data_IF_044194777583
#
_entry.id   IF_044194777583
#
_cell.length_a   1.000
_cell.length_b   1.000
_cell.length_c   1.000
_cell.angle_alpha   90.00
_cell.angle_beta   90.00
_cell.angle_gamma   90.00
#
_symmetry.space_group_name_H-M   'P 1'
#
loop_
_entity.id
_entity.type
_entity.pdbx_description
1 polymer ?
#
# COMPACT_ATOMS: atom_id res chain seq x y z
N UNK A 1 51.67 -24.68 -29.68
CA UNK A 1 52.99 -24.34 -29.02
C UNK A 1 53.00 -22.42 -28.93
N UNK A 2 52.96 -22.11 -30.20
CA UNK A 2 52.68 -20.54 -30.45
C UNK A 2 52.01 -19.84 -29.54
N UNK A 3 50.83 -20.13 -29.40
CA UNK A 3 49.62 -19.63 -28.90
C UNK A 3 50.01 -19.75 -26.96
N UNK A 4 50.59 -20.61 -26.18
CA UNK A 4 51.28 -20.85 -24.93
C UNK A 4 52.54 -19.36 -25.38
N UNK A 5 53.38 -19.66 -26.07
CA UNK A 5 54.55 -19.06 -25.84
C UNK A 5 54.06 -17.52 -25.90
N UNK A 6 53.22 -16.80 -26.84
CA UNK A 6 52.18 -15.83 -27.18
C UNK A 6 51.68 -15.51 -25.57
N UNK A 7 50.91 -16.34 -24.99
CA UNK A 7 50.29 -16.07 -23.94
C UNK A 7 50.93 -15.57 -22.44
N UNK A 8 52.07 -16.44 -22.23
CA UNK A 8 53.17 -16.43 -21.21
C UNK A 8 53.39 -15.36 -21.77
N UNK A 9 53.90 -14.76 -22.83
CA UNK A 9 54.96 -13.24 -22.87
C UNK A 9 53.88 -12.43 -22.98
N UNK A 10 52.92 -12.18 -22.89
CA UNK A 10 51.73 -11.24 -22.44
C UNK A 10 51.56 -11.15 -21.24
N UNK A 11 51.87 -12.10 -20.27
CA UNK A 11 52.02 -12.52 -18.63
C UNK A 11 53.22 -12.02 -18.57
N UNK A 12 54.06 -11.69 -18.94
CA UNK A 12 55.86 -11.63 -18.84
C UNK A 12 55.67 -10.05 -18.88
N UNK A 13 54.82 -9.49 -19.85
CA UNK A 13 55.18 -8.50 -20.78
C UNK A 13 54.13 -7.58 -19.52
N UNK A 14 52.91 -7.86 -19.12
CA UNK A 14 52.09 -7.54 -18.05
C UNK A 14 52.41 -7.22 -16.50
N UNK A 15 53.52 -8.49 -16.29
CA UNK A 15 54.05 -8.09 -15.04
C UNK A 15 55.36 -7.38 -15.27
N UNK A 16 55.73 -7.26 -16.39
CA UNK A 16 56.98 -5.92 -16.20
C UNK A 16 56.50 -4.70 -15.97
N UNK A 17 54.94 -4.31 -16.89
CA UNK A 17 54.31 -2.92 -16.58
C UNK A 17 54.06 -3.14 -15.10
N UNK A 18 53.49 -4.05 -14.64
CA UNK A 18 52.90 -3.50 -13.27
C UNK A 18 53.62 -3.38 -12.07
N UNK A 19 54.85 -4.33 -12.15
CA UNK A 19 55.86 -3.51 -11.25
C UNK A 19 56.06 -2.23 -11.69
N UNK A 20 56.43 -1.78 -12.64
CA UNK A 20 56.84 -0.05 -13.16
C UNK A 20 55.86 0.51 -12.50
N UNK A 21 54.25 -0.05 -12.91
CA UNK A 21 52.98 1.10 -12.03
C UNK A 21 53.17 0.84 -10.55
N UNK A 22 53.67 -0.46 -9.99
CA UNK A 22 54.08 -0.44 -8.40
C UNK A 22 54.94 1.00 -7.92
N UNK A 23 55.71 1.09 -8.55
CA UNK A 23 56.79 2.07 -8.26
C UNK A 23 56.46 3.30 -8.48
N UNK A 24 55.88 3.63 -9.33
CA UNK A 24 55.50 5.20 -9.97
C UNK A 24 54.13 5.17 -8.63
N UNK A 25 53.43 4.33 -8.05
CA UNK A 25 52.55 4.60 -7.10
C UNK A 25 53.10 5.31 -6.30
N UNK A 26 52.75 6.20 -5.34
CA UNK A 26 52.81 6.83 -4.22
C UNK A 26 52.56 5.93 -2.67
N UNK A 27 53.33 6.11 -1.92
CA UNK A 27 52.82 4.92 -0.25
C UNK A 27 51.60 5.31 -0.10
N UNK A 28 50.77 5.30 -0.19
CA UNK A 28 48.92 5.48 0.61
C UNK A 28 47.87 4.23 0.66
N UNK A 29 46.94 4.95 0.77
CA UNK A 29 45.71 3.93 0.62
C UNK A 29 45.43 3.92 -0.72
N UNK A 30 45.36 4.46 -1.87
CA UNK A 30 45.14 4.00 -2.94
C UNK A 30 46.06 2.87 -4.11
N UNK A 31 47.67 3.43 -2.92
CA UNK A 31 48.58 1.77 -3.60
C UNK A 31 47.76 0.57 -3.31
N UNK A 32 46.84 0.65 -2.26
CA UNK A 32 46.61 -0.82 -2.01
C UNK A 32 44.94 -1.46 -2.38
N UNK A 33 44.17 -0.14 -3.56
CA UNK A 33 43.43 -0.68 -4.33
C UNK A 33 44.21 -0.82 -5.76
N UNK A 34 45.24 -0.21 -6.39
CA UNK A 34 45.58 -0.38 -7.69
C UNK A 34 46.21 -1.73 -7.80
N UNK A 35 46.92 -2.15 -6.81
CA UNK A 35 47.59 -3.36 -6.38
C UNK A 35 46.60 -4.28 -6.53
N UNK A 36 45.13 -4.04 -5.92
CA UNK A 36 44.13 -5.26 -5.58
C UNK A 36 43.34 -5.25 -7.13
N UNK A 37 43.48 -4.18 -7.93
CA UNK A 37 42.52 -4.14 -9.17
C UNK A 37 43.69 -4.72 -10.43
N UNK A 38 44.70 -4.63 -10.38
CA UNK A 38 45.97 -4.78 -10.95
C UNK A 38 46.32 -6.40 -10.89
N UNK A 39 46.34 -7.04 -9.74
CA UNK A 39 46.22 -8.73 -9.45
C UNK A 39 44.80 -9.15 -9.88
N UNK A 40 43.74 -8.46 -10.15
CA UNK A 40 42.62 -9.11 -10.53
C UNK A 40 42.54 -8.74 -11.96
N UNK A 41 43.51 -8.07 -12.32
CA UNK A 41 43.83 -7.43 -14.24
C UNK A 41 44.62 -8.89 -14.95
N UNK A 42 45.93 -9.40 -13.40
CA UNK A 42 46.43 -10.28 -13.82
C UNK A 42 45.91 -11.88 -13.93
N UNK A 43 44.43 -12.13 -12.88
CA UNK A 43 43.50 -13.24 -13.42
C UNK A 43 43.29 -13.51 -14.30
N UNK A 44 42.34 -12.37 -14.55
CA UNK A 44 42.01 -12.17 -15.97
C UNK A 44 43.15 -12.40 -17.28
N UNK A 45 44.05 -12.25 -17.12
CA UNK A 45 45.02 -12.28 -18.55
C UNK A 45 45.59 -13.74 -18.50
N UNK A 46 45.37 -14.17 -16.84
CA UNK A 46 45.55 -15.73 -16.52
C UNK A 46 44.70 -16.61 -17.43
N UNK A 47 42.94 -16.19 -17.07
CA UNK A 47 42.39 -16.84 -17.24
C UNK A 47 41.35 -17.26 -18.79
N UNK A 48 41.65 -16.44 -19.71
CA UNK A 48 41.64 -15.79 -20.92
C UNK A 48 41.99 -17.21 -21.61
N UNK A 49 43.32 -17.89 -22.00
CA UNK A 49 42.99 -18.97 -22.62
C UNK A 49 42.24 -20.12 -22.40
N UNK A 50 42.46 -20.10 -20.97
CA UNK A 50 41.18 -20.93 -20.34
C UNK A 50 39.93 -21.18 -20.70
N UNK A 51 38.99 -19.62 -21.10
CA UNK A 51 37.88 -18.86 -21.33
C UNK A 51 37.62 -19.81 -22.80
N UNK A 52 39.04 -19.08 -23.65
CA UNK A 52 39.18 -19.76 -25.02
C UNK A 52 38.75 -20.84 -25.24
N UNK A 53 39.20 -21.65 -24.81
CA UNK A 53 39.45 -23.37 -24.55
C UNK A 53 37.49 -23.35 -24.74
N UNK A 54 37.28 -22.91 -23.33
CA UNK A 54 36.24 -23.27 -23.36
C UNK A 54 34.73 -22.12 -24.49
N UNK A 55 35.43 -22.36 -25.48
CA UNK A 55 34.90 -21.06 -26.28
C UNK A 55 33.98 -20.73 -26.13
N UNK A 56 34.32 -19.45 -25.03
CA UNK A 56 33.49 -18.63 -24.08
C UNK A 56 34.48 -17.00 -24.43
N UNK A 57 33.95 -16.42 -24.66
CA UNK A 57 34.53 -14.97 -24.97
C UNK A 57 34.59 -13.89 -23.76
N UNK A 58 35.38 -13.66 -23.48
CA UNK A 58 35.30 -12.80 -22.00
C UNK A 58 35.10 -11.58 -22.03
N UNK A 59 34.86 -11.12 -23.13
CA UNK A 59 34.32 -9.91 -23.46
C UNK A 59 32.57 -9.81 -23.10
N UNK A 60 31.87 -10.69 -24.23
CA UNK A 60 30.77 -11.40 -23.58
C UNK A 60 30.29 -11.47 -22.36
N UNK A 61 31.14 -12.41 -21.70
CA UNK A 61 31.04 -12.73 -19.98
C UNK A 61 31.14 -11.26 -19.13
N UNK A 62 32.02 -10.84 -19.34
CA UNK A 62 32.02 -9.10 -18.47
C UNK A 62 30.70 -8.19 -19.16
N UNK A 63 30.44 -8.36 -20.20
CA UNK A 63 29.03 -7.40 -20.66
C UNK A 63 27.90 -7.71 -19.76
N UNK A 64 27.74 -9.19 -20.01
CA UNK A 64 26.44 -10.12 -19.55
C UNK A 64 26.67 -9.69 -17.82
N UNK A 65 27.48 -10.00 -17.20
CA UNK A 65 27.55 -9.83 -15.51
C UNK A 65 27.04 -8.66 -15.25
N UNK A 66 27.88 -7.60 -16.33
CA UNK A 66 27.82 -6.26 -15.82
C UNK A 66 25.79 -5.39 -15.92
N UNK A 67 25.49 -6.17 -16.99
CA UNK A 67 24.07 -6.04 -17.03
C UNK A 67 23.32 -7.24 -16.15
N UNK A 68 23.84 -8.30 -15.90
CA UNK A 68 23.26 -8.84 -14.46
C UNK A 68 23.71 -8.09 -12.90
N UNK A 69 24.94 -7.35 -12.94
CA UNK A 69 24.71 -6.45 -11.54
C UNK A 69 23.90 -5.11 -11.74
N UNK A 70 23.84 -4.44 -13.23
CA UNK A 70 22.86 -3.57 -12.97
C UNK A 70 21.62 -3.55 -12.75
N UNK A 71 20.92 -4.76 -13.59
CA UNK A 71 19.53 -5.63 -13.50
C UNK A 71 19.21 -5.56 -11.76
N UNK A 72 20.06 -6.58 -10.96
CA UNK A 72 20.23 -6.91 -9.84
C UNK A 72 19.53 -5.46 -8.83
N UNK A 73 20.24 -4.73 -8.73
CA UNK A 73 19.97 -3.25 -8.08
C UNK A 73 18.59 -2.87 -8.58
N UNK A 74 18.02 -3.24 -9.90
CA UNK A 74 16.68 -2.71 -10.34
C UNK A 74 15.72 -3.67 -9.73
N UNK A 75 15.73 -4.97 -9.66
CA UNK A 75 15.00 -6.03 -8.89
C UNK A 75 15.25 -5.79 -7.74
N UNK A 76 15.89 -5.36 -6.79
CA UNK A 76 15.73 -5.18 -5.22
C UNK A 76 14.35 -4.13 -4.79
N UNK A 77 14.91 -2.97 -6.09
CA UNK A 77 13.71 -1.46 -5.94
C UNK A 77 12.21 -2.25 -6.24
N UNK A 78 12.48 -3.23 -7.22
CA UNK A 78 10.93 -3.35 -7.38
C UNK A 78 10.47 -4.66 -6.37
N UNK A 79 11.57 -5.12 -6.14
CA UNK A 79 10.66 -6.39 -4.90
C UNK A 79 10.14 -5.36 -3.62
N UNK A 80 10.78 -4.08 -3.05
CA UNK A 80 10.66 -3.35 -2.22
C UNK A 80 9.36 -2.32 -2.44
N UNK A 81 9.39 -1.91 -3.64
CA UNK A 81 7.86 -1.50 -3.86
C UNK A 81 7.14 -2.62 -4.14
N UNK A 82 6.71 -3.49 -4.48
CA UNK A 82 6.12 -4.58 -4.57
C UNK A 82 5.52 -5.09 -2.80
N UNK A 83 6.78 -4.83 -2.36
CA UNK A 83 6.49 -5.19 -0.51
C UNK A 83 5.66 -3.88 0.38
N UNK A 84 6.03 -2.41 -0.22
CA UNK A 84 5.29 -1.31 -0.10
C UNK A 84 3.40 -1.26 -0.35
N UNK A 85 3.30 -2.15 -1.49
CA UNK A 85 2.04 -2.14 -2.34
C UNK A 85 1.50 -2.77 -1.52
N UNK A 86 2.12 -4.35 -1.13
CA UNK A 86 1.07 -5.19 -0.73
C UNK A 86 0.55 -5.09 0.97
N UNK A 87 1.48 -3.72 1.53
CA UNK A 87 1.53 -3.34 2.98
C UNK A 87 0.38 -2.16 3.05
N UNK A 88 -0.09 -1.91 1.82
CA UNK A 88 -0.75 -0.63 1.87
C UNK A 88 -2.36 -1.48 1.58
N UNK A 89 -2.19 -2.29 0.78
CA UNK A 89 -3.36 -2.75 0.36
C UNK A 89 -3.97 -4.12 1.79
N UNK A 90 -3.06 -4.66 2.29
CA UNK A 90 -3.59 -5.50 4.01
C UNK A 90 -3.92 -4.12 4.51
N UNK A 91 -3.10 -3.16 4.95
CA UNK A 91 -3.64 -2.17 5.69
C UNK A 91 -4.79 -1.29 5.74
N UNK A 92 -5.08 -0.93 4.18
CA UNK A 92 -6.46 -0.82 3.63
C UNK A 92 -7.73 -1.82 3.77
N UNK A 93 -7.55 -3.56 3.67
CA UNK A 93 -8.48 -4.25 3.52
C UNK A 93 -8.51 -4.36 5.69
N UNK A 94 -7.61 -4.00 5.99
CA UNK A 94 -7.80 -4.68 8.01
C UNK A 94 -8.46 -3.28 8.26
N UNK A 95 -8.16 -2.31 7.65
CA UNK A 95 -9.29 -0.91 8.39
C UNK A 95 -10.53 -0.59 7.97
N UNK A 96 -11.11 -1.27 6.81
CA UNK A 96 -12.56 -1.56 5.92
C UNK A 96 -12.95 -2.55 6.84
N UNK A 97 -12.67 -3.73 7.26
CA UNK A 97 -12.80 -4.78 8.29
C UNK A 97 -13.34 -4.20 9.79
N UNK A 98 -12.41 -3.33 10.40
CA UNK A 98 -12.70 -2.81 11.48
C UNK A 98 -13.84 -2.69 11.74
N UNK A 99 -13.73 -0.83 10.82
CA UNK A 99 -15.01 -0.13 10.74
C UNK A 99 -16.27 -0.81 10.31
N UNK A 100 -16.21 -2.29 9.36
CA UNK A 100 -17.60 -2.93 9.02
C UNK A 100 -18.08 -3.49 10.61
N UNK A 101 -17.41 -3.95 10.92
CA UNK A 101 -17.45 -4.76 12.41
C UNK A 101 -17.80 -3.52 14.04
N UNK A 102 -16.96 -2.19 13.82
CA UNK A 102 -17.62 -1.26 14.60
C UNK A 102 -19.09 -1.11 13.96
N UNK A 103 -19.20 -0.78 12.68
CA UNK A 103 -20.63 -0.87 12.32
C UNK A 103 -21.59 -1.60 12.29
N UNK A 104 -21.47 -2.76 12.65
CA UNK A 104 -22.43 -3.93 12.90
C UNK A 104 -22.49 -3.88 14.34
N UNK A 105 -21.82 -3.61 15.08
CA UNK A 105 -21.57 -3.14 16.83
C UNK A 105 -22.54 -2.26 16.98
N UNK A 106 -22.58 -1.09 16.19
CA UNK A 106 -23.26 0.06 16.76
C UNK A 106 -24.88 -0.02 15.79
N UNK A 107 -24.93 -0.87 15.11
CA UNK A 107 -26.06 -0.57 14.66
C UNK A 107 -27.22 -1.97 15.43
N UNK A 108 -26.16 -2.91 16.13
CA UNK A 108 -27.20 -3.88 17.23
C UNK A 108 -27.29 -3.27 18.42
N UNK A 109 -26.39 -1.87 19.13
CA UNK A 109 -26.45 -1.54 20.08
C UNK A 109 -27.56 -0.82 20.53
N UNK A 110 -28.51 0.23 18.94
CA UNK A 110 -29.49 0.95 18.90
C UNK A 110 -30.64 0.17 18.47
N UNK A 111 -30.35 -1.00 17.53
CA UNK A 111 -31.70 -1.30 16.60
C UNK A 111 -32.67 -2.27 17.55
N UNK A 112 -32.71 -2.71 18.56
CA UNK A 112 -33.69 -3.45 19.75
C UNK A 112 -34.35 -2.08 20.42
N UNK A 113 -34.05 -0.85 20.99
CA UNK A 113 -34.44 0.11 21.41
C UNK A 113 -35.09 1.36 20.62
N UNK A 114 -34.30 1.07 19.61
CA UNK A 114 -35.33 2.28 18.43
C UNK A 114 -36.25 1.18 17.63
N UNK A 115 -36.46 -0.50 17.89
CA UNK A 115 -37.38 -0.44 17.62
C UNK A 115 -38.61 -0.59 17.95
N UNK A 116 -38.05 -0.65 19.47
CA UNK A 116 -39.46 -0.70 20.60
C UNK A 116 -40.23 0.55 21.00
N UNK A 117 -38.95 1.80 20.99
CA UNK A 117 -39.37 2.96 21.47
C UNK A 117 -40.38 4.09 19.75
N UNK A 118 -39.58 3.66 18.72
CA UNK A 118 -39.88 4.68 17.67
C UNK A 118 -40.17 3.68 16.27
N UNK A 119 -40.40 2.33 16.74
CA UNK A 119 -40.87 1.28 15.07
C UNK A 119 -39.87 1.28 14.13
N UNK A 120 -38.69 2.30 14.20
CA UNK A 120 -37.29 2.44 13.25
C UNK A 120 -36.65 1.12 13.27
N UNK A 121 -35.49 0.80 11.90
CA UNK A 121 -34.46 0.18 12.25
C UNK A 121 -33.44 1.08 11.53
N UNK A 122 -32.52 1.07 12.73
CA UNK A 122 -30.75 1.90 11.73
C UNK A 122 -30.21 0.78 11.16
N UNK A 123 -29.50 1.61 10.06
CA UNK A 123 -28.17 0.69 9.44
C UNK A 123 -27.64 1.76 9.24
N UNK A 124 -26.07 1.53 10.42
CA UNK A 124 -24.89 2.47 10.64
C UNK A 124 -23.69 2.18 9.29
N UNK A 125 -23.43 2.89 8.90
CA UNK A 125 -22.20 3.13 8.36
C UNK A 125 -21.35 3.92 8.99
N UNK A 126 -19.86 3.35 9.34
CA UNK A 126 -18.52 4.17 9.64
C UNK A 126 -17.51 4.56 8.80
N UNK A 127 -17.66 6.00 8.05
CA UNK A 127 -16.37 6.06 7.52
C UNK A 127 -15.10 7.07 8.79
N UNK A 128 -14.00 7.00 7.73
CA UNK A 128 -12.73 7.49 8.34
C UNK A 128 -12.24 8.38 8.29
N UNK A 129 -11.37 8.85 8.32
CA UNK A 129 -10.02 9.94 7.57
C UNK A 129 -9.18 8.91 6.95
N UNK A 130 -9.05 9.68 5.57
CA UNK A 130 -7.84 9.25 4.37
C UNK A 130 -6.91 9.85 5.13
N UNK A 131 -6.09 8.63 5.67
CA UNK A 131 -4.38 8.54 5.76
C UNK A 131 -3.54 7.50 5.78
N UNK A 132 -2.43 7.46 5.80
CA UNK A 132 -1.30 6.23 6.78
C UNK A 132 -1.54 5.99 8.43
N UNK A 133 -1.32 7.03 8.57
CA UNK A 133 -1.45 7.39 10.56
C UNK A 133 -3.19 7.16 10.94
N UNK A 134 -3.40 6.10 10.35
CA UNK A 134 -4.64 5.83 11.45
C UNK A 134 -4.78 5.25 12.88
N UNK A 135 -5.58 6.12 13.63
CA UNK A 135 -5.64 6.10 15.61
C UNK A 135 -6.62 5.56 15.52
N UNK A 136 -7.32 4.83 16.17
CA UNK A 136 -8.20 4.57 16.77
C UNK A 136 -8.33 5.13 18.30
N UNK A 137 -9.50 5.51 19.10
CA UNK A 137 -10.28 5.81 17.96
C UNK A 137 -11.13 7.32 17.26
N UNK A 138 -9.74 7.83 17.67
CA UNK A 138 -10.12 9.46 17.39
C UNK A 138 -9.66 9.51 15.65
N UNK A 139 -9.51 9.00 14.97
CA UNK A 139 -9.59 9.39 13.24
C UNK A 139 -10.82 8.68 13.09
N UNK A 140 -12.01 8.39 13.65
CA UNK A 140 -13.44 8.75 12.90
C UNK A 140 -14.28 9.73 12.85
N UNK A 141 -14.21 10.42 11.86
CA UNK A 141 -14.63 11.60 11.32
C UNK A 141 -16.22 11.38 11.19
N UNK A 142 -16.65 10.35 10.60
CA UNK A 142 -18.33 10.31 10.34
C UNK A 142 -18.96 9.08 10.94
N UNK A 143 -20.23 9.36 11.28
CA UNK A 143 -21.11 8.01 11.40
C UNK A 143 -22.61 8.45 10.54
N UNK A 144 -22.62 7.80 9.67
CA UNK A 144 -24.01 8.30 9.09
C UNK A 144 -24.79 7.12 8.99
N UNK A 145 -26.08 7.38 9.93
CA UNK A 145 -27.14 6.34 10.39
C UNK A 145 -28.11 6.31 9.69
N UNK A 146 -28.76 5.19 8.74
CA UNK A 146 -29.83 5.61 7.75
C UNK A 146 -30.85 5.15 8.22
N UNK A 147 -31.77 5.65 8.88
CA UNK A 147 -33.25 5.43 9.36
C UNK A 147 -33.90 4.77 8.54
N UNK A 148 -35.02 3.56 8.50
CA UNK A 148 -35.92 2.79 7.69
C UNK A 148 -37.28 2.52 8.40
N UNK A 149 -38.17 2.36 8.17
CA UNK A 149 -39.42 2.21 8.74
C UNK A 149 -39.86 1.00 8.19
N UNK A 150 -39.78 -0.35 9.23
CA UNK A 150 -39.97 -1.63 8.24
C UNK A 150 -41.57 -1.90 8.26
N UNK A 151 -42.12 -1.74 6.85
CA UNK A 151 -43.39 -2.02 7.12
C UNK A 151 -43.49 -3.21 7.39
N UNK A 152 -44.64 -3.80 8.10
CA UNK A 152 -45.09 -5.47 7.99
C UNK A 152 -45.42 -5.44 6.84
N UNK A 153 -45.12 -6.25 6.07
CA UNK A 153 -45.17 -7.53 4.88
C UNK A 153 -46.76 -7.46 4.91
N UNK A 154 -47.68 -6.72 4.31
CA UNK A 154 -49.08 -6.74 4.68
C UNK A 154 -50.34 -6.14 3.91
N UNK A 155 -49.71 -4.67 4.21
CA UNK A 155 -50.88 -3.60 3.46
C UNK A 155 -50.63 -2.97 2.83
N UNK A 156 -51.36 -2.84 1.61
CA UNK A 156 -50.83 -1.58 0.60
C UNK A 156 -52.05 -0.72 0.67
N UNK A 157 -52.41 0.11 1.28
CA UNK A 157 -53.01 1.21 0.83
C UNK A 157 -52.98 1.94 -0.13
N UNK A 158 -54.12 1.93 -1.04
CA UNK A 158 -54.03 2.49 -2.32
C UNK A 158 -54.01 4.25 -2.27
N UNK A 159 -52.82 4.42 -2.83
CA UNK A 159 -52.69 6.01 -3.00
C UNK A 159 -53.95 7.09 -3.68
N UNK A 160 -54.35 7.53 -3.37
CA UNK A 160 -55.44 8.61 -3.90
C UNK A 160 -54.49 9.94 -3.98
N UNK A 161 -54.54 10.23 -5.65
CA UNK A 161 -53.68 11.37 -5.41
C UNK A 161 -54.55 12.64 -5.87
N UNK A 162 -55.15 13.36 -4.99
CA UNK A 162 -56.04 14.60 -4.57
C UNK A 162 -54.38 15.87 -5.10
N UNK A 163 -54.84 16.20 -6.11
CA UNK A 163 -54.23 17.48 -7.05
C UNK A 163 -54.23 19.03 -6.54
N UNK A 164 -55.07 18.92 -5.24
CA UNK A 164 -55.38 20.62 -4.78
C UNK A 164 -54.71 21.17 -3.82
N UNK A 165 -53.88 20.84 -3.24
CA UNK A 165 -53.16 21.26 -2.24
C UNK A 165 -51.58 21.62 -2.61
N UNK A 166 -50.82 22.52 -1.83
CA UNK A 166 -49.05 22.29 -1.92
C UNK A 166 -48.89 21.58 -1.24
N UNK A 167 -47.59 21.25 -1.89
CA UNK A 167 -46.73 19.80 -0.16
C UNK A 167 -46.48 20.99 0.70
N UNK A 168 -47.25 20.97 1.62
CA UNK A 168 -46.35 21.14 3.25
C UNK A 168 -45.05 20.96 3.58
N UNK A 169 -43.81 21.28 3.97
CA UNK A 169 -42.96 20.18 4.27
C UNK A 169 -43.66 20.11 5.28
N UNK A 170 -42.95 18.82 5.52
CA UNK A 170 -43.47 18.02 6.96
C UNK A 170 -42.42 18.47 8.18
N UNK A 171 -42.96 19.05 8.87
CA UNK A 171 -42.08 19.83 10.32
C UNK A 171 -41.90 18.46 10.78
N UNK A 172 -42.49 17.68 10.92
CA UNK A 172 -42.43 16.10 11.66
C UNK A 172 -41.29 15.81 11.47
N UNK A 173 -40.75 15.21 10.61
CA UNK A 173 -39.44 14.74 10.48
C UNK A 173 -38.06 14.99 10.30
N UNK A 174 -37.80 16.07 10.14
CA UNK A 174 -37.00 16.66 10.93
C UNK A 174 -36.68 17.28 12.06
N UNK A 175 -37.84 16.80 13.13
CA UNK A 175 -37.58 17.12 14.44
C UNK A 175 -37.71 15.31 14.62
N UNK A 176 -37.94 14.23 14.51
CA UNK A 176 -38.18 13.12 14.53
C UNK A 176 -36.45 12.98 14.63
N UNK A 177 -35.41 13.47 13.33
CA UNK A 177 -34.08 13.45 13.30
C UNK A 177 -33.61 13.93 14.10
N UNK A 178 -33.89 15.17 14.89
CA UNK A 178 -32.72 15.47 15.65
C UNK A 178 -33.14 14.82 17.29
N UNK A 179 -33.78 14.18 17.46
CA UNK A 179 -34.56 13.56 18.51
C UNK A 179 -33.64 12.35 18.49
N UNK A 180 -33.71 11.57 17.53
CA UNK A 180 -32.85 10.61 17.31
C UNK A 180 -31.71 10.51 17.20
N UNK A 181 -30.72 11.58 16.82
CA UNK A 181 -29.82 11.98 16.53
C UNK A 181 -29.32 12.38 17.97
N UNK A 182 -29.76 13.35 19.14
CA UNK A 182 -29.40 13.44 20.37
C UNK A 182 -29.38 11.69 21.31
N UNK A 183 -30.46 11.38 20.74
CA UNK A 183 -30.31 10.06 21.49
C UNK A 183 -29.26 8.91 21.07
N UNK A 184 -29.02 9.02 19.98
CA UNK A 184 -27.64 7.83 19.79
C UNK A 184 -26.37 9.01 19.80
N UNK A 185 -26.39 9.94 20.32
CA UNK A 185 -25.51 10.94 20.54
C UNK A 185 -25.23 10.65 22.16
N UNK A 186 -26.16 10.45 22.80
CA UNK A 186 -25.83 10.01 24.22
C UNK A 186 -25.47 8.82 24.93
N UNK A 187 -25.97 8.10 23.62
CA UNK A 187 -26.30 6.38 23.82
C UNK A 187 -24.85 5.93 22.76
N UNK A 188 -23.72 6.52 22.27
CA UNK A 188 -23.11 5.75 21.80
C UNK A 188 -21.02 6.94 22.27
N UNK A 189 -21.74 7.90 23.51
CA UNK A 189 -20.88 8.81 23.77
C UNK A 189 -19.70 9.69 23.03
N UNK A 190 -20.68 10.08 21.67
CA UNK A 190 -19.94 10.94 20.17
C UNK A 190 -20.25 11.94 20.09
N UNK A 191 -19.68 12.92 20.18
CA UNK A 191 -20.49 14.15 19.14
C UNK A 191 -21.53 14.39 18.66
N UNK A 192 -22.52 14.86 18.44
CA UNK A 192 -23.73 15.07 17.70
C UNK A 192 -23.54 15.56 16.40
N UNK A 193 -22.23 16.55 16.34
CA UNK A 193 -21.49 16.87 15.11
C UNK A 193 -20.85 15.88 13.75
N UNK A 194 -20.76 14.74 14.63
CA UNK A 194 -19.66 13.44 13.79
C UNK A 194 -20.80 12.44 13.21
N UNK A 195 -22.38 12.82 13.49
CA UNK A 195 -23.39 11.75 13.67
C UNK A 195 -24.45 12.08 12.48
N UNK A 196 -24.61 11.87 11.27
CA UNK A 196 -25.43 12.21 10.34
C UNK A 196 -26.51 11.69 10.01
N UNK A 197 -27.72 11.57 9.92
CA UNK A 197 -28.74 10.77 10.13
C UNK A 197 -29.90 10.97 9.44
N UNK A 198 -29.87 10.22 8.37
CA UNK A 198 -30.70 9.97 7.10
C UNK A 198 -32.24 9.29 7.43
N UNK A 199 -32.96 9.70 6.41
CA UNK A 199 -33.93 8.33 6.93
C UNK A 199 -34.48 7.92 5.41
N UNK A 200 -34.12 6.92 4.85
CA UNK A 200 -34.83 6.07 3.92
C UNK A 200 -36.55 5.88 3.49
N UNK A 201 -36.50 7.12 2.67
CA UNK A 201 -38.07 7.30 2.32
C UNK A 201 -38.71 8.26 1.86
N UNK A 202 -38.16 8.50 -0.29
CA UNK A 202 -39.25 9.60 -0.77
C UNK A 202 -37.78 10.33 -1.23
N UNK A 203 -37.10 9.98 -1.98
CA UNK A 203 -37.15 10.58 -3.53
C UNK A 203 -38.35 10.43 -4.32
#
# INVERSE_FOLDING_TARGET
MQLVIEWVTNIILFLLFAIIIDFLLPSGTMQKYVKMAVGLMLVLVMLAPVLRLASVDPEQLIASALVHFSNGRAGEEAIKNQIEQQKKEIQASQRAYILKQMAVQLENDVNEELMEKYGLKADVNVYAKPGDDWRMPDDIKTIEVVLSKQKSAGSVEPVVIDTTKPPALPEGDASLAEEVRAFLAGRWEIDEDKIDVQFRGRE
#
